data_IF_439077638790
#
_entry.id   IF_439077638790
#
_cell.length_a   1.000
_cell.length_b   1.000
_cell.length_c   1.000
_cell.angle_alpha   90.00
_cell.angle_beta   90.00
_cell.angle_gamma   90.00
#
_symmetry.space_group_name_H-M   'P 1'
#
loop_
_entity.id
_entity.type
_entity.pdbx_description
1 polymer ?
#
# COMPACT_ATOMS: atom_id res chain seq x y z
N UNK A 1 -14.12 19.50 14.30
CA UNK A 1 -13.86 18.42 14.41
C UNK A 1 -12.47 18.08 15.32
N UNK A 2 -11.69 18.40 14.50
CA UNK A 2 -10.29 18.01 14.95
C UNK A 2 -10.02 18.53 16.32
N UNK A 3 -10.10 20.26 16.28
CA UNK A 3 -9.81 20.55 17.42
C UNK A 3 -10.32 20.28 18.92
N UNK A 4 -11.87 19.65 18.57
CA UNK A 4 -12.46 19.09 19.67
C UNK A 4 -12.33 17.78 20.38
N UNK A 5 -11.96 16.77 19.23
CA UNK A 5 -10.75 15.83 19.59
C UNK A 5 -9.85 15.90 20.54
N UNK A 6 -9.00 17.29 20.02
CA UNK A 6 -7.54 17.62 21.14
C UNK A 6 -8.36 17.71 22.21
N UNK A 7 -9.36 18.94 22.26
CA UNK A 7 -9.57 19.54 23.22
C UNK A 7 -10.46 18.66 24.28
N UNK A 8 -10.95 17.32 23.73
CA UNK A 8 -11.91 16.48 24.62
C UNK A 8 -12.07 15.43 24.01
N UNK A 9 -11.00 14.65 23.87
CA UNK A 9 -10.92 13.55 22.78
C UNK A 9 -12.12 12.26 23.63
N UNK A 10 -12.55 12.01 24.55
CA UNK A 10 -13.57 11.26 25.05
C UNK A 10 -14.89 11.36 24.62
N UNK A 11 -15.82 12.67 24.85
CA UNK A 11 -16.66 12.94 24.78
C UNK A 11 -16.76 13.46 23.08
N UNK A 12 -15.88 13.78 22.78
CA UNK A 12 -15.79 13.98 20.70
C UNK A 12 -16.27 12.26 20.14
N UNK A 13 -14.95 11.54 20.97
CA UNK A 13 -15.07 10.08 20.20
C UNK A 13 -16.39 9.06 20.25
N UNK A 14 -17.21 9.86 21.71
CA UNK A 14 -18.39 8.77 21.93
C UNK A 14 -19.42 9.47 21.26
N UNK A 15 -19.11 10.64 20.80
CA UNK A 15 -20.07 11.69 19.91
C UNK A 15 -20.01 11.23 18.06
N UNK A 16 -18.63 10.64 17.67
CA UNK A 16 -18.39 10.05 16.33
C UNK A 16 -18.62 8.61 16.42
N UNK A 17 -18.86 8.16 17.52
CA UNK A 17 -19.34 6.28 17.75
C UNK A 17 -20.42 6.21 17.83
N UNK A 18 -21.47 7.31 17.79
CA UNK A 18 -23.14 7.27 17.81
C UNK A 18 -22.80 7.43 15.98
N UNK A 19 -22.57 8.95 15.19
CA UNK A 19 -22.26 9.16 14.08
C UNK A 19 -21.62 8.18 13.13
N UNK A 20 -21.40 6.90 13.76
CA UNK A 20 -20.85 5.87 12.48
C UNK A 20 -21.77 4.64 12.51
N UNK A 21 -23.16 5.19 13.06
CA UNK A 21 -24.45 4.12 12.85
C UNK A 21 -25.52 4.93 12.05
N UNK A 22 -24.92 6.42 11.81
CA UNK A 22 -25.84 7.05 11.07
C UNK A 22 -27.01 6.82 9.56
N UNK A 23 -27.70 6.83 9.42
CA UNK A 23 -28.41 6.71 8.00
C UNK A 23 -27.74 7.86 7.18
N UNK A 24 -27.26 8.57 7.32
CA UNK A 24 -26.92 8.95 6.37
C UNK A 24 -25.39 8.60 6.14
N UNK A 25 -25.01 8.25 4.53
CA UNK A 25 -23.38 8.01 4.44
C UNK A 25 -22.30 9.30 4.98
N UNK A 26 -22.43 10.41 4.72
CA UNK A 26 -21.68 11.65 4.67
C UNK A 26 -21.53 11.36 6.05
N UNK A 27 -22.45 11.42 7.28
CA UNK A 27 -21.82 11.24 8.82
C UNK A 27 -21.03 10.48 9.20
N UNK A 28 -21.25 8.93 8.45
CA UNK A 28 -21.17 7.83 8.98
C UNK A 28 -19.55 7.71 7.94
N UNK A 29 -18.83 8.30 7.29
CA UNK A 29 -17.62 8.62 6.57
C UNK A 29 -16.99 9.64 7.54
N UNK A 30 -17.50 10.68 7.69
CA UNK A 30 -17.16 11.78 8.73
C UNK A 30 -16.02 11.10 10.14
N UNK A 31 -17.50 10.29 10.33
CA UNK A 31 -16.79 9.62 11.73
C UNK A 31 -15.95 9.04 11.88
N UNK A 32 -14.97 8.06 10.62
CA UNK A 32 -13.95 7.45 10.32
C UNK A 32 -12.94 8.58 9.96
N UNK A 33 -13.38 9.25 9.03
CA UNK A 33 -12.24 10.53 8.18
C UNK A 33 -11.67 11.38 9.60
N UNK A 34 -12.56 12.30 9.99
CA UNK A 34 -12.16 12.64 11.16
C UNK A 34 -11.20 12.11 12.15
N UNK A 35 -11.48 11.21 12.62
CA UNK A 35 -10.76 10.38 13.71
C UNK A 35 -9.50 9.71 13.16
N UNK A 36 -8.83 10.07 11.64
CA UNK A 36 -7.63 10.07 11.10
C UNK A 36 -6.74 10.53 11.99
N UNK A 37 -5.82 9.09 12.58
CA UNK A 37 -4.81 10.08 13.23
C UNK A 37 -3.57 10.81 12.12
N UNK A 38 -3.84 10.72 11.07
CA UNK A 38 -2.46 10.95 10.30
C UNK A 38 -3.73 11.45 8.74
N UNK A 39 -4.72 12.63 9.15
CA UNK A 39 -5.36 13.15 7.96
C UNK A 39 -4.79 14.47 7.11
N UNK A 40 -4.20 13.45 5.59
CA UNK A 40 -3.84 14.82 4.81
C UNK A 40 -4.22 16.29 4.95
N UNK A 41 -3.55 17.44 5.13
CA UNK A 41 -3.58 18.83 5.31
C UNK A 41 -5.07 18.64 6.73
N UNK A 42 -4.57 17.89 7.45
CA UNK A 42 -5.06 18.32 8.71
C UNK A 42 -3.95 18.21 9.50
N UNK A 43 -4.54 18.73 10.98
CA UNK A 43 -3.79 18.38 12.10
C UNK A 43 -2.64 16.65 12.49
N UNK A 44 -1.98 16.35 13.05
CA UNK A 44 -1.99 14.69 13.51
C UNK A 44 -2.99 14.33 15.14
N UNK A 45 -3.71 13.62 15.22
CA UNK A 45 -4.28 13.25 16.35
C UNK A 45 -3.37 12.39 17.00
N UNK A 46 -2.24 13.02 17.94
CA UNK A 46 -1.06 12.55 18.36
C UNK A 46 -1.02 11.45 19.31
N UNK A 47 -2.56 11.37 20.05
CA UNK A 47 -3.08 10.64 20.93
C UNK A 47 -4.05 9.40 20.37
N UNK A 48 -4.37 9.56 19.60
CA UNK A 48 -4.82 8.09 18.72
C UNK A 48 -3.51 7.66 17.80
N UNK A 49 -2.59 8.19 17.36
CA UNK A 49 -1.16 7.80 16.92
C UNK A 49 -0.98 6.72 18.31
N UNK A 50 -0.55 6.98 19.44
CA UNK A 50 -0.30 6.54 20.56
C UNK A 50 -1.26 5.34 21.26
N UNK A 51 -2.60 5.58 20.99
CA UNK A 51 -3.87 4.83 21.26
C UNK A 51 -4.28 4.62 20.44
N UNK A 52 -3.93 3.34 19.03
CA UNK A 52 -5.13 3.16 17.96
C UNK A 52 -6.03 2.51 18.02
N UNK A 53 -6.19 1.53 19.31
CA UNK A 53 -7.33 1.41 19.75
C UNK A 53 -8.66 2.12 20.09
N UNK A 54 -8.73 3.55 20.25
CA UNK A 54 -9.56 4.38 20.61
C UNK A 54 -10.52 4.47 19.19
N UNK A 55 -10.18 4.72 18.09
CA UNK A 55 -11.20 4.90 16.97
C UNK A 55 -11.24 3.29 16.75
N UNK A 56 -11.22 2.34 17.22
CA UNK A 56 -11.32 1.15 16.35
C UNK A 56 -12.89 0.74 16.95
N UNK A 57 -13.56 1.05 17.44
CA UNK A 57 -15.16 0.99 17.87
C UNK A 57 -15.72 1.86 16.75
N UNK A 58 -15.31 2.80 15.74
CA UNK A 58 -16.32 3.25 14.81
C UNK A 58 -15.71 2.76 13.52
N UNK A 59 -14.23 2.02 13.14
CA UNK A 59 -14.38 0.88 12.55
C UNK A 59 -14.60 -0.17 12.36
N UNK A 60 -14.47 -0.92 13.52
CA UNK A 60 -15.90 -2.00 13.56
C UNK A 60 -17.42 -1.89 13.15
N UNK A 61 -18.00 -0.84 13.28
CA UNK A 61 -19.50 -0.37 13.29
C UNK A 61 -19.45 -0.13 11.24
N UNK A 62 -18.36 -0.40 11.00
CA UNK A 62 -18.57 0.62 9.63
C UNK A 62 -17.68 -0.32 8.60
N UNK A 63 -16.89 -1.54 9.04
CA UNK A 63 -16.17 -2.44 8.15
C UNK A 63 -17.09 -2.96 7.25
N UNK A 64 -18.75 -3.48 7.38
CA UNK A 64 -19.76 -3.70 6.27
C UNK A 64 -20.04 -2.50 5.65
N UNK A 65 -19.84 -1.65 5.72
CA UNK A 65 -20.76 -0.52 4.93
C UNK A 65 -21.10 -0.21 3.48
N UNK A 66 -22.03 -0.54 3.18
CA UNK A 66 -22.47 -0.66 1.88
C UNK A 66 -21.81 0.41 1.00
N UNK A 67 -21.78 1.35 1.52
CA UNK A 67 -21.12 2.75 0.24
C UNK A 67 -19.53 2.56 0.44
N UNK A 68 -19.14 2.57 -0.64
CA UNK A 68 -17.34 2.29 -0.78
C UNK A 68 -17.02 3.75 -0.57
N UNK A 69 -17.70 4.31 -0.96
CA UNK A 69 -17.04 5.94 -0.20
C UNK A 69 -16.77 5.62 1.65
N UNK A 70 -17.56 5.33 2.54
CA UNK A 70 -16.95 5.39 3.56
C UNK A 70 -15.88 4.00 3.62
N UNK A 71 -16.46 3.36 2.82
CA UNK A 71 -15.22 1.96 2.98
C UNK A 71 -14.01 2.24 2.77
N UNK A 72 -13.68 2.98 2.20
CA UNK A 72 -12.34 3.99 1.70
C UNK A 72 -11.88 4.79 2.92
N UNK A 73 -12.50 5.82 3.63
CA UNK A 73 -12.29 6.30 4.76
C UNK A 73 -11.76 4.88 5.65
N UNK A 74 -12.35 4.07 5.78
CA UNK A 74 -11.92 2.67 6.91
C UNK A 74 -10.44 2.36 6.79
N UNK A 75 -10.27 2.53 5.29
CA UNK A 75 -9.39 1.25 4.88
C UNK A 75 -8.05 2.49 4.73
N UNK A 76 -8.13 3.59 4.80
CA UNK A 76 -7.35 4.63 5.03
C UNK A 76 -7.28 5.31 6.42
N UNK A 77 -8.11 5.05 7.04
CA UNK A 77 -7.72 5.57 8.55
C UNK A 77 -6.79 3.71 8.99
N UNK A 78 -7.01 2.11 8.65
CA UNK A 78 -6.53 1.06 8.82
C UNK A 78 -5.36 1.46 8.39
N UNK A 79 -4.47 2.22 7.33
CA UNK A 79 -3.40 2.60 6.64
C UNK A 79 -2.57 3.53 7.25
N UNK A 80 -3.50 4.89 8.04
CA UNK A 80 -2.59 6.09 8.97
C UNK A 80 -2.12 4.93 10.56
N UNK A 81 -2.91 4.53 10.43
CA UNK A 81 -2.61 3.42 11.75
C UNK A 81 -1.41 2.47 11.41
N UNK A 82 -1.37 1.75 10.83
CA UNK A 82 -0.29 0.28 9.59
C UNK A 82 1.12 1.31 9.89
N UNK A 83 1.20 2.93 9.46
CA UNK A 83 2.55 3.54 9.79
C UNK A 83 3.16 3.51 11.00
N UNK A 84 2.08 3.18 11.97
CA UNK A 84 3.00 3.24 13.61
C UNK A 84 2.91 1.69 14.19
N UNK A 85 1.65 0.99 13.80
CA UNK A 85 1.32 0.16 14.05
C UNK A 85 1.07 -0.79 13.48
N UNK A 86 1.92 -1.71 12.65
CA UNK A 86 1.89 -2.50 11.46
C UNK A 86 1.06 -3.47 11.96
N UNK A 87 1.30 -4.37 12.85
CA UNK A 87 1.14 -5.79 13.65
C UNK A 87 -0.61 -5.59 14.10
N UNK A 88 -0.56 -4.37 14.56
CA UNK A 88 -1.93 -4.08 15.28
C UNK A 88 -3.16 -4.03 14.20
N UNK A 89 -2.99 -3.66 12.71
CA UNK A 89 -3.68 -3.50 11.79
C UNK A 89 -4.01 -4.89 11.12
N UNK A 90 -2.64 -5.79 11.36
CA UNK A 90 -2.61 -7.08 10.33
C UNK A 90 -3.17 -7.63 11.69
N UNK A 91 -3.32 -8.09 12.58
CA UNK A 91 -4.14 -8.23 13.62
C UNK A 91 -5.97 -8.45 13.46
N UNK A 92 -6.04 -6.98 13.45
CA UNK A 92 -7.42 -6.64 12.89
C UNK A 92 -7.93 -7.07 12.20
N UNK A 93 -7.59 -7.29 11.17
CA UNK A 93 -7.88 -7.60 9.37
C UNK A 93 -7.53 -9.22 9.09
N UNK A 94 -7.02 -9.92 10.07
CA UNK A 94 -6.91 -11.04 10.18
C UNK A 94 -8.15 -11.86 11.10
N UNK A 95 -8.35 -11.11 12.26
CA UNK A 95 -9.69 -11.17 12.73
C UNK A 95 -10.54 -11.10 11.88
N UNK A 96 -11.34 -9.97 11.05
CA UNK A 96 -12.07 -9.32 10.11
C UNK A 96 -12.37 -10.41 9.20
N UNK A 97 -11.23 -11.19 8.39
CA UNK A 97 -11.18 -12.19 7.93
C UNK A 97 -11.34 -13.57 8.28
N UNK A 98 -11.40 -13.66 10.01
CA UNK A 98 -11.72 -14.94 10.17
C UNK A 98 -13.23 -15.26 10.64
N UNK A 99 -13.84 -13.75 11.04
CA UNK A 99 -14.81 -13.32 11.14
C UNK A 99 -16.53 -13.35 10.50
N UNK A 100 -15.91 -13.05 8.95
CA UNK A 100 -16.65 -11.87 7.79
C UNK A 100 -17.44 -13.20 7.46
N UNK A 101 -18.91 -12.61 7.25
CA UNK A 101 -20.08 -13.47 6.86
C UNK A 101 -19.69 -13.93 5.62
N UNK A 102 -20.21 -14.45 4.46
CA UNK A 102 -19.97 -14.78 3.13
C UNK A 102 -20.42 -12.81 1.82
N UNK A 103 -21.47 -13.15 2.41
CA UNK A 103 -21.67 -11.93 1.72
C UNK A 103 -21.13 -10.77 2.13
N UNK A 104 -20.26 -10.52 3.08
CA UNK A 104 -19.53 -9.06 3.68
C UNK A 104 -17.98 -9.42 3.09
N UNK A 105 -17.29 -10.66 2.56
CA UNK A 105 -15.86 -10.94 2.31
C UNK A 105 -15.78 -10.22 1.06
N UNK A 106 -16.06 -9.77 0.53
CA UNK A 106 -15.42 -9.08 -0.95
C UNK A 106 -15.23 -7.82 -0.16
N UNK A 107 -16.09 -7.06 0.70
CA UNK A 107 -16.14 -5.39 1.64
C UNK A 107 -14.78 -5.93 2.53
N UNK A 108 -14.56 -6.81 3.09
CA UNK A 108 -13.76 -6.99 4.11
C UNK A 108 -12.09 -7.68 3.17
N UNK A 109 -12.20 -7.80 2.19
CA UNK A 109 -10.95 -7.95 1.41
C UNK A 109 -10.46 -7.25 0.37
N UNK A 110 -11.39 -6.12 0.18
CA UNK A 110 -11.24 -5.56 -0.65
C UNK A 110 -10.74 -3.73 0.53
N UNK A 111 -11.39 -3.79 1.89
CA UNK A 111 -10.77 -3.15 2.93
C UNK A 111 -8.94 -3.71 3.15
N UNK A 112 -8.91 -4.94 3.41
CA UNK A 112 -7.45 -5.57 3.90
C UNK A 112 -6.64 -4.74 2.84
N UNK A 113 -7.02 -5.23 1.39
CA UNK A 113 -6.16 -4.74 0.42
C UNK A 113 -5.75 -2.95 0.25
N UNK A 114 -6.53 -2.30 0.73
CA UNK A 114 -6.74 -1.25 0.70
C UNK A 114 -5.41 -0.35 1.56
N UNK A 115 -5.58 -1.02 3.08
CA UNK A 115 -5.11 -0.57 4.54
C UNK A 115 -3.83 -0.92 4.74
N UNK A 116 -3.66 -2.23 3.59
CA UNK A 116 -2.25 -2.92 3.67
C UNK A 116 -1.00 -2.19 2.70
N UNK A 117 -2.09 -1.81 1.86
CA UNK A 117 -1.34 -1.35 0.70
C UNK A 117 0.65 -0.93 1.04
N UNK A 118 0.59 -0.05 1.62
CA UNK A 118 2.21 0.12 2.24
C UNK A 118 2.71 -1.32 2.84
N UNK A 119 2.24 -1.56 3.45
CA UNK A 119 2.81 -3.11 4.16
C UNK A 119 3.12 -3.92 3.26
N UNK A 120 2.17 -4.10 2.32
CA UNK A 120 2.28 -4.91 1.41
C UNK A 120 3.87 -4.63 0.12
N UNK A 121 3.69 -3.00 -0.19
CA UNK A 121 4.49 -2.87 -0.71
C UNK A 121 6.15 -2.76 -0.23
N UNK A 122 6.19 -2.37 1.49
CA UNK A 122 7.53 -2.64 2.21
C UNK A 122 7.49 -4.59 2.93
N UNK A 123 6.84 -5.36 2.15
CA UNK A 123 7.22 -6.76 2.66
C UNK A 123 7.17 -7.41 3.53
N UNK A 124 6.01 -6.78 4.19
CA UNK A 124 5.81 -7.16 5.66
C UNK A 124 4.59 -8.67 5.49
N UNK A 125 5.62 -9.34 5.95
CA UNK A 125 4.77 -10.90 6.14
C UNK A 125 3.54 -11.55 6.09
N UNK A 126 2.89 -10.70 7.19
CA UNK A 126 1.69 -10.72 8.03
C UNK A 126 0.66 -9.72 7.09
N UNK A 127 1.03 -9.21 6.49
CA UNK A 127 0.42 -8.54 5.94
C UNK A 127 -0.35 -8.65 4.09
N UNK A 128 1.36 -9.59 3.38
CA UNK A 128 1.49 -10.42 2.31
C UNK A 128 0.58 -11.40 2.65
N UNK A 129 0.48 -12.66 3.74
CA UNK A 129 -0.20 -13.74 4.18
C UNK A 129 -1.73 -13.01 4.23
N UNK A 130 -2.23 -11.93 4.58
CA UNK A 130 -4.13 -11.87 4.36
C UNK A 130 -4.43 -11.84 3.00
N UNK A 131 -3.26 -11.86 2.15
CA UNK A 131 -3.93 -11.24 0.69
C UNK A 131 -3.50 -12.76 -0.13
N UNK A 132 -3.07 -13.41 0.92
CA UNK A 132 -2.55 -15.11 0.12
C UNK A 132 -1.65 -15.03 -1.01
N UNK A 133 -0.49 -14.30 -0.05
CA UNK A 133 0.53 -13.93 -0.94
C UNK A 133 2.16 -14.25 0.19
N UNK A 134 2.81 -15.42 0.20
CA UNK A 134 3.91 -16.04 0.74
C UNK A 134 4.78 -14.36 0.69
N UNK A 135 5.44 -14.36 1.71
CA UNK A 135 6.93 -13.29 1.52
C UNK A 135 8.49 -14.47 1.12
N UNK A 136 8.10 -15.74 0.81
CA UNK A 136 9.64 -16.12 -0.06
C UNK A 136 8.76 -17.05 -1.19
N UNK A 137 8.92 -15.95 -1.94
CA UNK A 137 8.38 -16.57 -3.59
C UNK A 137 9.55 -17.33 -4.38
N UNK A 138 8.70 -18.35 -4.65
CA UNK A 138 9.95 -19.49 -4.67
C UNK A 138 10.23 -18.93 -6.60
N UNK A 139 10.91 -18.15 -7.41
CA UNK A 139 11.21 -17.91 -8.51
C UNK A 139 12.91 -18.06 -8.55
N UNK A 140 12.78 -17.76 -10.16
CA UNK A 140 13.80 -17.24 -10.62
C UNK A 140 13.14 -16.24 -11.30
N UNK A 141 14.19 -15.25 -11.35
CA UNK A 141 14.19 -14.05 -12.30
C UNK A 141 15.61 -13.97 -13.68
N UNK A 142 14.79 -13.94 -14.63
CA UNK A 142 16.15 -14.34 -15.30
C UNK A 142 15.60 -12.99 -16.63
N UNK A 143 17.13 -12.45 -17.47
CA UNK A 143 17.15 -11.54 -18.59
C UNK A 143 16.30 -10.07 -18.09
N UNK A 144 16.68 -9.30 -16.82
CA UNK A 144 16.28 -8.21 -16.76
C UNK A 144 17.09 -7.27 -17.22
N UNK A 145 16.87 -6.75 -18.52
CA UNK A 145 17.02 -5.69 -19.51
C UNK A 145 16.46 -4.09 -18.91
N UNK A 146 17.03 -2.99 -19.64
CA UNK A 146 16.85 -1.57 -18.90
C UNK A 146 16.97 -1.30 -20.12
N UNK A 147 16.23 -0.06 -20.89
CA UNK A 147 16.78 0.30 -22.16
C UNK A 147 16.10 2.02 -22.37
N UNK A 148 16.80 2.77 -22.33
CA UNK A 148 17.80 3.08 -22.92
C UNK A 148 18.46 2.90 -21.57
N UNK A 149 20.11 2.82 -21.88
CA UNK A 149 21.16 3.05 -20.28
C UNK A 149 21.19 4.05 -20.11
N UNK A 150 21.52 5.39 -21.04
CA UNK A 150 21.09 6.33 -20.65
C UNK A 150 20.31 7.65 -21.44
N UNK A 151 19.35 8.03 -20.30
CA UNK A 151 17.70 8.74 -21.03
C UNK A 151 18.00 9.59 -20.48
N UNK A 152 17.10 10.64 -21.59
CA UNK A 152 16.95 12.22 -21.32
C UNK A 152 15.87 12.43 -20.84
N UNK A 153 15.93 13.41 -19.82
CA UNK A 153 14.48 13.84 -19.36
C UNK A 153 13.58 14.04 -20.54
N UNK A 154 12.31 13.76 -19.96
CA UNK A 154 10.92 13.79 -21.00
C UNK A 154 10.81 12.31 -21.55
N UNK A 155 11.33 11.96 -21.73
CA UNK A 155 11.49 10.35 -22.18
C UNK A 155 10.87 8.87 -21.22
N UNK A 156 10.79 7.71 -21.85
CA UNK A 156 10.20 6.70 -20.90
C UNK A 156 11.44 5.50 -20.92
N UNK A 157 11.78 5.29 -19.98
CA UNK A 157 12.56 3.83 -19.61
C UNK A 157 11.70 3.05 -19.87
N UNK A 158 12.13 2.08 -20.49
CA UNK A 158 11.64 0.61 -20.46
C UNK A 158 12.19 -0.59 -20.12
N UNK A 159 11.92 -1.27 -19.30
CA UNK A 159 12.48 -2.70 -18.87
C UNK A 159 11.57 -4.08 -18.93
N UNK A 160 12.35 -4.69 -18.82
CA UNK A 160 11.63 -6.57 -18.94
C UNK A 160 12.12 -7.23 -18.53
N UNK A 161 12.43 -8.33 -18.35
CA UNK A 161 12.51 -9.53 -17.47
C UNK A 161 11.86 -10.64 -17.57
N UNK A 162 11.82 -11.98 -17.55
CA UNK A 162 11.40 -13.32 -17.23
C UNK A 162 11.56 -13.72 -15.79
N UNK A 163 10.21 -14.51 -15.31
CA UNK A 163 10.31 -15.13 -14.75
C UNK A 163 9.77 -16.32 -14.52
N UNK A 164 9.98 -17.21 -13.42
CA UNK A 164 10.16 -18.52 -13.64
C UNK A 164 9.60 -18.84 -12.66
N UNK A 165 8.96 -20.17 -12.09
CA UNK A 165 8.24 -20.26 -11.05
C UNK A 165 8.94 -21.89 -10.81
N UNK A 166 10.08 -21.77 -9.88
CA UNK A 166 10.51 -23.03 -8.98
C UNK A 166 9.85 -24.12 -7.86
N UNK A 167 8.19 -23.57 -8.11
CA UNK A 167 7.40 -24.06 -6.77
C UNK A 167 7.02 -25.21 -7.53
N UNK A 168 6.40 -26.08 -6.32
CA UNK A 168 5.41 -27.39 -6.97
C UNK A 168 3.94 -26.96 -7.04
N UNK A 169 3.63 -26.06 -6.53
CA UNK A 169 2.13 -25.84 -6.50
C UNK A 169 2.32 -24.15 -7.61
N UNK A 170 0.84 -23.57 -7.55
CA UNK A 170 0.76 -22.30 -7.89
C UNK A 170 0.90 -21.51 -6.49
N UNK A 171 1.54 -20.71 -6.97
CA UNK A 171 1.56 -19.07 -6.47
C UNK A 171 1.09 -17.69 -6.50
N UNK A 172 0.91 -17.30 -5.67
CA UNK A 172 0.66 -15.65 -5.92
C UNK A 172 1.52 -14.51 -5.72
N UNK A 173 2.19 -13.95 -6.62
CA UNK A 173 2.78 -12.74 -6.74
C UNK A 173 2.70 -11.42 -6.81
N UNK A 174 3.17 -10.50 -6.10
CA UNK A 174 3.14 -9.07 -5.95
C UNK A 174 3.68 -8.60 -6.35
N UNK A 175 4.25 -8.19 -8.32
CA UNK A 175 5.65 -7.38 -8.09
C UNK A 175 5.08 -6.09 -8.30
N UNK A 176 5.93 -5.71 -7.58
CA UNK A 176 6.15 -4.06 -7.98
C UNK A 176 7.97 -4.03 -8.65
N UNK A 177 7.70 -2.55 -9.14
CA UNK A 177 9.19 -2.16 -9.39
C UNK A 177 9.51 -0.93 -8.24
N UNK A 178 11.08 -0.76 -8.24
CA UNK A 178 11.40 0.58 -7.06
C UNK A 178 12.62 1.03 -8.47
N UNK A 179 12.38 2.51 -8.38
CA UNK A 179 12.96 3.13 -8.92
C UNK A 179 14.15 4.10 -7.56
N UNK A 180 15.22 3.96 -7.63
CA UNK A 180 16.15 4.61 -6.65
C UNK A 180 16.49 5.80 -7.44
N UNK A 181 15.35 7.03 -6.76
CA UNK A 181 15.78 8.16 -7.67
C UNK A 181 16.56 8.71 -6.55
N UNK A 182 18.02 9.03 -7.84
CA UNK A 182 18.34 10.66 -7.26
C UNK A 182 17.66 11.77 -7.00
N UNK A 183 18.43 12.37 -5.60
CA UNK A 183 17.62 13.86 -4.87
C UNK A 183 19.09 15.12 -5.58
N UNK A 184 18.31 16.18 -4.68
CA UNK A 184 19.38 17.11 -4.72
C UNK A 184 20.53 17.10 -3.74
N UNK A 185 20.63 16.16 -3.21
CA UNK A 185 21.78 15.86 -1.78
C UNK A 185 22.51 14.18 -2.51
N UNK A 186 22.51 14.15 -4.06
CA UNK A 186 22.94 13.20 -4.59
C UNK A 186 23.34 11.75 -4.13
N UNK A 187 22.52 11.28 -3.20
CA UNK A 187 21.98 9.97 -2.25
C UNK A 187 20.48 10.17 -3.19
N UNK A 188 20.92 8.33 -3.15
CA UNK A 188 18.86 7.66 -3.82
C UNK A 188 18.31 7.38 -2.71
N UNK A 189 16.88 7.65 -3.61
CA UNK A 189 16.13 7.30 -2.12
C UNK A 189 14.59 6.64 -3.34
N UNK A 190 13.88 5.42 -2.43
CA UNK A 190 13.46 4.13 -3.62
C UNK A 190 12.22 5.02 -3.68
N UNK A 191 11.66 4.71 -4.67
CA UNK A 191 9.86 4.79 -4.96
C UNK A 191 9.39 3.75 -5.31
N UNK A 192 8.65 3.04 -4.77
CA UNK A 192 7.77 1.84 -5.12
C UNK A 192 6.64 2.24 -6.34
N UNK A 193 6.62 1.19 -7.47
CA UNK A 193 5.35 1.27 -8.53
C UNK A 193 4.95 -0.02 -8.24
N UNK A 194 3.72 0.02 -8.12
CA UNK A 194 2.78 -1.14 -8.70
C UNK A 194 3.36 -1.60 -9.94
N UNK A 195 3.34 -2.94 -10.12
CA UNK A 195 3.52 -3.81 -11.83
C UNK A 195 2.30 -4.69 -11.96
N UNK A 196 2.17 -6.10 -11.48
CA UNK A 196 1.55 -6.82 -11.61
C UNK A 196 1.19 -7.77 -10.66
N UNK A 197 -0.34 -8.44 -10.00
CA UNK A 197 -0.34 -8.82 -9.13
C UNK A 197 -0.89 -10.83 -9.91
N UNK A 198 -0.54 -11.53 -9.72
CA UNK A 198 -0.86 -12.99 -10.40
C UNK A 198 -0.60 -14.25 -9.82
N UNK A 199 -1.86 -15.16 -10.04
CA UNK A 199 -1.06 -16.79 -9.66
C UNK A 199 0.02 -17.16 -10.51
N UNK A 200 1.16 -17.34 -10.62
CA UNK A 200 2.30 -18.24 -11.51
C UNK A 200 2.07 -19.70 -11.04
N UNK A 201 2.04 -20.90 -11.74
CA UNK A 201 1.93 -22.39 -11.65
C UNK A 201 3.20 -22.59 -11.86
N UNK A 202 3.11 -24.45 -11.38
CA UNK A 202 4.38 -25.06 -10.84
C UNK A 202 4.98 -24.80 -12.88
N UNK A 203 6.43 -24.62 -12.19
CA UNK A 203 7.50 -24.41 -13.46
C UNK A 203 6.94 -23.37 -14.69
N UNK A 204 5.71 -22.53 -14.46
CA UNK A 204 5.40 -21.74 -15.36
C UNK A 204 6.14 -20.40 -15.62
N UNK A 205 6.31 -19.88 -16.81
CA UNK A 205 7.05 -18.93 -17.03
C UNK A 205 6.78 -17.80 -17.69
N UNK A 206 6.38 -16.42 -17.63
CA UNK A 206 5.97 -15.32 -18.14
C UNK A 206 7.26 -13.73 -18.41
N UNK A 207 6.84 -13.87 -19.53
CA UNK A 207 7.70 -12.73 -19.65
C UNK A 207 7.06 -11.14 -19.37
N UNK A 208 7.83 -10.55 -18.79
CA UNK A 208 6.90 -8.79 -18.45
C UNK A 208 7.65 -7.77 -18.60
N UNK A 209 6.78 -6.83 -19.59
CA UNK A 209 7.55 -5.67 -20.34
C UNK A 209 6.75 -4.30 -19.77
N UNK A 210 7.15 -3.65 -19.29
CA UNK A 210 6.88 -2.26 -19.00
C UNK A 210 7.72 -0.83 -19.03
N UNK A 211 7.23 0.01 -19.47
CA UNK A 211 7.51 1.62 -19.32
C UNK A 211 7.13 2.07 -18.21
N UNK A 212 8.57 3.40 -18.11
CA UNK A 212 8.11 4.41 -17.15
C UNK A 212 8.70 5.64 -17.64
N UNK A 213 7.52 6.19 -17.64
CA UNK A 213 7.63 7.91 -18.34
C UNK A 213 8.62 8.84 -16.96
N UNK A 214 9.66 9.15 -17.53
CA UNK A 214 10.41 10.15 -16.58
C UNK A 214 10.63 11.45 -17.22
N UNK A 215 9.42 12.20 -17.00
CA UNK A 215 9.20 13.51 -17.03
C UNK A 215 8.84 14.97 -16.14
N UNK A 216 8.41 15.43 -16.64
CA UNK A 216 7.92 16.73 -15.74
C UNK A 216 6.49 16.30 -15.38
N UNK A 217 6.79 16.25 -13.67
CA UNK A 217 5.05 16.30 -12.81
C UNK A 217 5.09 17.15 -11.91
N UNK A 218 4.42 17.67 -10.85
CA UNK A 218 3.82 18.33 -10.09
C UNK A 218 4.58 17.98 -8.51
N UNK A 219 4.68 16.77 -8.57
CA UNK A 219 5.12 16.19 -7.04
C UNK A 219 6.36 15.42 -6.97
N UNK A 220 7.39 16.07 -8.04
CA UNK A 220 8.81 15.42 -8.24
C UNK A 220 9.32 16.12 -8.87
N UNK A 221 10.73 16.52 -8.30
CA UNK A 221 11.19 17.10 -9.36
C UNK A 221 12.69 15.48 -9.59
N UNK A 222 13.57 15.71 -10.73
CA UNK A 222 14.10 14.54 -11.25
C UNK A 222 15.52 15.46 -11.02
N UNK A 223 16.80 14.41 -10.89
CA UNK A 223 17.73 15.35 -10.74
C UNK A 223 19.27 13.94 -11.83
N UNK A 224 19.98 14.74 -12.32
CA UNK A 224 20.59 13.65 -13.06
C UNK A 224 21.69 12.77 -12.55
N UNK A 225 22.48 11.85 -13.27
CA UNK A 225 22.99 10.78 -12.60
C UNK A 225 22.54 9.67 -12.58
N UNK A 226 23.30 8.85 -11.66
CA UNK A 226 22.78 7.40 -11.79
C UNK A 226 21.98 6.43 -10.75
N UNK A 227 20.90 6.44 -11.43
CA UNK A 227 19.89 6.06 -11.01
C UNK A 227 19.91 4.31 -10.96
N UNK A 228 18.56 3.47 -10.35
CA UNK A 228 19.08 2.45 -9.97
C UNK A 228 17.01 2.09 -10.05
N UNK A 229 17.33 0.86 -11.28
CA UNK A 229 15.62 -0.36 -11.54
C UNK A 229 16.00 -1.11 -10.51
N UNK A 230 14.67 -1.46 -9.33
CA UNK A 230 15.04 -2.88 -9.32
C UNK A 230 13.61 -3.79 -8.56
N UNK A 231 13.85 -4.88 -9.40
CA UNK A 231 12.55 -5.54 -9.45
C UNK A 231 11.85 -6.34 -7.71
N UNK A 232 10.76 -5.66 -7.58
CA UNK A 232 10.61 -6.25 -5.95
C UNK A 232 9.32 -7.48 -6.15
N UNK A 233 9.46 -8.90 -5.50
CA UNK A 233 8.82 -9.81 -5.97
C UNK A 233 8.05 -9.74 -4.45
N UNK A 234 6.97 -9.76 -4.03
CA UNK A 234 6.33 -10.14 -2.55
C UNK A 234 7.37 -9.15 -1.61
N UNK A 235 7.63 -8.09 -2.06
CA UNK A 235 8.64 -6.98 -1.24
C UNK A 235 10.15 -7.44 -1.24
N UNK A 236 10.48 -8.53 -1.50
CA UNK A 236 11.90 -8.40 -1.60
C UNK A 236 12.50 -7.65 -2.83
N UNK A 237 13.58 -6.94 -3.01
CA UNK A 237 14.66 -7.05 -4.10
C UNK A 237 15.15 -8.28 -4.68
N UNK A 238 14.71 -8.74 -5.79
CA UNK A 238 15.51 -9.74 -6.45
C UNK A 238 15.98 -9.62 -7.49
N UNK A 239 16.26 -8.53 -7.95
CA UNK A 239 16.69 -8.00 -9.55
C UNK A 239 17.19 -6.57 -9.36
N UNK A 240 18.63 -6.22 -9.59
CA UNK A 240 18.32 -4.93 -9.73
C UNK A 240 19.18 -4.67 -11.01
N UNK A 241 19.33 -3.20 -11.74
CA UNK A 241 19.93 -2.45 -12.66
C UNK A 241 20.12 -0.51 -13.02
N UNK A 242 21.48 -0.71 -12.96
CA UNK A 242 21.41 0.77 -13.60
C UNK A 242 21.23 1.59 -14.26
N UNK A 243 20.89 2.80 -14.63
CA UNK A 243 20.40 3.57 -15.78
C UNK A 243 21.07 5.08 -14.94
N UNK A 244 21.54 5.58 -16.43
CA UNK A 244 21.79 7.36 -16.14
C UNK A 244 20.56 8.13 -16.61
N UNK A 245 20.23 9.36 -15.59
CA UNK A 245 19.13 10.26 -16.42
C UNK A 245 20.13 11.35 -16.67
N UNK A 246 20.10 11.99 -17.55
CA UNK A 246 20.43 13.22 -18.37
C UNK A 246 19.25 14.74 -18.24
N UNK A 247 19.61 15.25 -17.61
CA UNK A 247 18.34 16.90 -17.86
C UNK A 247 19.19 18.11 -18.52
#
# INVERSE_FOLDING_TARGET
>A
MRPFLNADPKTTLAYLLKASVDKNVHIRRWSSEGSRPRLPWGERLNEFIKKPESTLPILENLKYDDELYVRKSVANHLNDIAKDHPDFVVKILKRWQQEVPTEHKPKIDWITRHALRVLIKNGHAGALALVGVSSNAAIEIKALKVSPTTLQFGESLRFSFEIQSTARKAQKLVIDYVIHFVKASGKTAPKVFKLKTFSLGPNEKLKIEKSHAVRKITTRDYFPGKHTLALQINGKVVAQKNWTLEI
#
